data_IF_665686446035
#
_entry.id   IF_665686446035
#
_cell.length_a   1.000
_cell.length_b   1.000
_cell.length_c   1.000
_cell.angle_alpha   90.00
_cell.angle_beta   90.00
_cell.angle_gamma   90.00
#
_symmetry.space_group_name_H-M   'P 1'
#
loop_
_entity.id
_entity.type
_entity.pdbx_description
1 polymer ?
#
# COMPACT_ATOMS: atom_id res chain seq x y z
N UNK A 1 5.37 0.73 3.36
CA UNK A 1 4.50 2.51 3.74
C UNK A 1 5.32 3.99 4.11
N UNK A 2 6.18 4.05 4.99
CA UNK A 2 7.09 5.12 5.09
C UNK A 2 7.41 5.94 4.32
N UNK A 3 8.03 5.06 3.09
CA UNK A 3 8.78 5.96 1.47
C UNK A 3 7.48 6.53 1.07
N UNK A 4 6.47 5.80 1.08
CA UNK A 4 4.88 6.32 0.53
C UNK A 4 4.24 7.90 0.94
N UNK A 5 4.58 8.18 2.07
CA UNK A 5 3.28 8.38 3.06
C UNK A 5 5.28 9.83 2.62
N UNK A 6 6.71 9.86 2.75
CA UNK A 6 7.25 11.07 2.68
C UNK A 6 7.52 11.28 1.15
N UNK A 7 6.97 10.57 0.02
CA UNK A 7 7.14 11.16 -1.40
C UNK A 7 5.73 11.92 -1.60
N UNK A 8 4.59 12.12 -0.92
CA UNK A 8 3.35 12.23 -0.83
C UNK A 8 2.73 13.18 0.29
N UNK A 9 3.89 13.66 1.32
CA UNK A 9 3.27 14.79 2.54
C UNK A 9 2.97 15.70 2.22
N UNK A 10 3.77 16.41 0.96
CA UNK A 10 3.25 18.20 1.37
C UNK A 10 2.83 17.90 -0.20
N UNK A 11 2.10 17.38 -0.55
CA UNK A 11 1.22 17.25 -1.98
C UNK A 11 -0.22 16.70 -2.18
N UNK A 12 -1.05 17.50 -2.76
CA UNK A 12 -2.17 17.30 -2.88
C UNK A 12 -2.54 16.31 -4.44
N UNK A 13 -3.84 15.87 -4.30
CA UNK A 13 -4.50 15.43 -5.15
C UNK A 13 -3.69 15.30 -7.02
N UNK A 14 -3.71 16.91 -7.22
CA UNK A 14 -3.88 17.50 -8.34
C UNK A 14 -2.12 17.72 -8.72
N UNK A 15 -1.42 17.35 -7.97
CA UNK A 15 0.18 17.73 -7.88
C UNK A 15 0.08 16.33 -7.94
N UNK A 16 -0.03 15.48 -6.90
CA UNK A 16 -0.07 13.50 -7.05
C UNK A 16 0.38 13.39 -9.09
N UNK A 17 -1.03 13.82 -9.31
CA UNK A 17 -1.76 13.43 -10.23
C UNK A 17 -0.62 13.79 -11.77
N UNK A 18 0.13 15.02 -11.33
CA UNK A 18 1.03 15.66 -12.43
C UNK A 18 2.63 15.04 -12.08
N UNK A 19 3.11 14.19 -11.19
CA UNK A 19 4.09 13.90 -11.02
C UNK A 19 4.41 12.32 -10.91
N UNK A 20 4.71 11.99 -12.53
CA UNK A 20 5.28 10.72 -12.77
C UNK A 20 6.09 10.36 -12.33
N UNK A 21 6.90 11.20 -11.85
CA UNK A 21 8.63 10.25 -10.85
C UNK A 21 7.56 9.74 -9.49
N UNK A 22 6.71 10.84 -8.97
CA UNK A 22 6.31 10.55 -7.52
C UNK A 22 5.15 8.96 -7.77
N UNK A 23 4.45 8.84 -8.97
CA UNK A 23 3.49 8.04 -9.36
C UNK A 23 4.24 6.70 -9.46
N UNK A 24 5.52 6.45 -10.11
CA UNK A 24 6.12 5.65 -10.29
C UNK A 24 6.64 4.83 -8.73
N UNK A 25 7.40 6.09 -7.70
CA UNK A 25 7.93 5.55 -6.93
C UNK A 25 6.71 5.03 -5.68
N UNK A 26 5.19 5.48 -5.72
CA UNK A 26 4.02 5.09 -5.33
C UNK A 26 3.94 3.84 -5.38
N UNK A 27 3.49 3.42 -6.81
CA UNK A 27 3.51 2.06 -7.26
C UNK A 27 4.31 1.23 -7.46
N UNK A 28 5.35 1.26 -7.25
CA UNK A 28 6.66 0.71 -6.87
C UNK A 28 6.27 -0.22 -5.24
N UNK A 29 6.54 1.00 -4.30
CA UNK A 29 6.27 0.37 -3.26
C UNK A 29 5.26 -0.01 -2.59
N UNK A 30 3.58 -0.04 -3.45
CA UNK A 30 2.15 -0.69 -3.05
C UNK A 30 2.87 -1.88 -3.88
N UNK A 31 3.25 -2.81 -5.22
CA UNK A 31 3.59 -4.08 -5.40
C UNK A 31 4.28 -4.22 -4.25
N UNK A 32 5.46 -3.80 -3.56
CA UNK A 32 6.36 -4.39 -2.64
C UNK A 32 5.18 -4.58 -2.03
N UNK A 33 4.79 -3.67 -1.18
CA UNK A 33 3.69 -4.42 -0.11
C UNK A 33 2.79 -5.07 -0.29
N UNK A 34 2.14 -5.57 -1.34
CA UNK A 34 1.21 -6.61 -2.06
C UNK A 34 1.64 -7.90 -1.97
N UNK A 35 3.22 -8.05 -2.54
CA UNK A 35 4.41 -8.58 -2.66
C UNK A 35 4.58 -9.32 -1.44
N UNK A 36 4.76 -8.68 -0.30
CA UNK A 36 5.20 -8.68 1.17
C UNK A 36 3.94 -9.52 1.32
N UNK A 37 2.75 -9.00 1.73
CA UNK A 37 1.68 -9.65 2.12
C UNK A 37 1.16 -10.84 1.82
N UNK A 38 1.23 -11.16 0.41
CA UNK A 38 1.51 -12.38 -0.04
C UNK A 38 2.09 -13.39 0.31
N UNK A 39 3.38 -13.26 1.14
CA UNK A 39 4.52 -14.10 1.57
C UNK A 39 3.91 -14.06 2.97
N UNK A 40 3.00 -13.56 3.81
CA UNK A 40 2.74 -13.67 4.90
C UNK A 40 1.90 -15.05 5.05
N UNK A 41 2.01 -16.13 6.01
CA UNK A 41 1.25 -17.15 6.08
C UNK A 41 0.05 -17.33 6.47
N UNK A 42 -1.07 -18.22 5.78
CA UNK A 42 -2.12 -18.42 5.95
C UNK A 42 -3.02 -18.26 7.46
N UNK A 43 -1.27 -18.39 8.59
CA UNK A 43 -2.32 -18.87 9.97
C UNK A 43 -2.09 -17.41 10.15
N UNK A 44 -0.62 -16.39 9.88
CA UNK A 44 -1.10 -15.02 10.50
C UNK A 44 -1.77 -14.19 9.81
N UNK A 45 -1.95 -14.12 8.67
CA UNK A 45 -3.34 -13.32 8.16
C UNK A 45 -4.42 -14.09 8.79
N UNK A 46 -4.77 -15.36 9.21
CA UNK A 46 -6.26 -15.78 9.83
C UNK A 46 -6.48 -14.79 11.54
N UNK A 47 -5.27 -15.03 11.79
CA UNK A 47 -4.91 -14.33 13.54
C UNK A 47 -5.19 -13.03 13.56
N UNK A 48 -4.75 -12.29 12.21
CA UNK A 48 -4.50 -10.77 11.94
C UNK A 48 -5.64 -10.50 10.94
N UNK A 49 -6.74 -10.43 11.27
CA UNK A 49 -8.24 -10.14 10.19
C UNK A 49 -8.26 -8.76 10.38
N UNK A 50 -8.27 -8.21 11.00
CA UNK A 50 -7.72 -6.67 11.11
C UNK A 50 -7.44 -5.91 10.20
N UNK A 51 -6.44 -6.83 9.70
CA UNK A 51 -5.61 -5.79 8.54
C UNK A 51 -5.71 -6.75 7.14
N UNK A 52 -6.35 -5.98 6.13
CA UNK A 52 -6.88 -6.05 4.81
C UNK A 52 -5.88 -6.73 3.81
N UNK A 53 -5.80 -8.17 4.33
CA UNK A 53 -4.33 -8.90 3.38
C UNK A 53 -4.81 -8.97 2.12
N UNK A 54 -5.90 -9.58 1.44
CA UNK A 54 -6.46 -9.49 0.36
C UNK A 54 -6.63 -8.16 -0.67
N UNK A 55 -7.21 -7.49 0.09
CA UNK A 55 -6.88 -6.30 -0.54
C UNK A 55 -6.01 -5.53 -0.88
N UNK A 56 -4.30 -6.02 -0.36
CA UNK A 56 -3.02 -5.34 -0.51
C UNK A 56 -2.29 -6.28 -1.11
N UNK A 57 -2.54 -7.67 -1.58
CA UNK A 57 -2.56 -8.53 -2.58
C UNK A 57 -3.24 -8.37 -3.49
N UNK A 58 -4.22 -7.91 -3.46
CA UNK A 58 -5.32 -7.38 -4.89
C UNK A 58 -4.88 -6.27 -5.41
N UNK A 59 -4.34 -5.35 -4.41
CA UNK A 59 -3.64 -3.89 -5.14
C UNK A 59 -2.55 -4.29 -6.30
N UNK A 60 -1.55 -5.38 -5.83
CA UNK A 60 -0.33 -5.44 -6.64
C UNK A 60 -1.00 -5.64 -8.17
N UNK A 61 -1.45 -6.85 -8.05
CA UNK A 61 -2.04 -7.11 -9.14
C UNK A 61 -3.03 -6.35 -10.17
N UNK A 62 -3.85 -5.07 -9.53
CA UNK A 62 -4.26 -4.09 -10.79
C UNK A 62 -2.74 -2.97 -11.11
N UNK A 63 -2.18 -3.13 -10.00
CA UNK A 63 -0.70 -1.72 -10.03
C UNK A 63 0.07 -2.76 -11.59
N UNK A 64 0.66 -3.90 -11.38
CA UNK A 64 1.28 -4.51 -12.13
C UNK A 64 0.73 -5.22 -13.49
N UNK A 65 -1.20 -4.93 -13.89
CA UNK A 65 -1.15 -5.89 -14.93
C UNK A 65 -1.72 -4.11 -15.68
N UNK A 66 -2.35 -3.29 -14.83
CA UNK A 66 -3.30 -1.88 -15.61
C UNK A 66 -2.24 -0.87 -15.76
N UNK A 67 -0.57 -0.98 -15.66
CA UNK A 67 0.08 0.10 -15.69
C UNK A 67 -0.27 1.67 -16.15
N UNK A 68 -1.09 1.52 -17.69
CA UNK A 68 -1.20 2.34 -18.16
C UNK A 68 -2.75 2.58 -17.90
N UNK A 69 -3.58 2.01 -17.05
CA UNK A 69 -5.00 2.25 -16.51
C UNK A 69 -5.32 2.28 -15.31
N UNK A 70 -4.63 2.34 -14.50
CA UNK A 70 -4.25 2.63 -12.74
C UNK A 70 -5.24 4.20 -12.88
N UNK A 71 -6.43 3.98 -12.04
CA UNK A 71 -6.74 4.84 -11.45
C UNK A 71 -6.06 5.59 -10.55
N UNK A 72 -5.98 6.70 -10.85
CA UNK A 72 -4.30 7.80 -9.71
C UNK A 72 -6.16 8.03 -8.76
N UNK A 73 -7.24 8.16 -9.06
CA UNK A 73 -8.50 8.52 -7.60
C UNK A 73 -8.14 7.30 -6.57
N UNK A 74 -7.84 6.22 -7.16
CA UNK A 74 -8.35 5.00 -6.07
C UNK A 74 -6.60 4.86 -5.59
N UNK A 75 -5.74 5.07 -6.16
CA UNK A 75 -4.39 5.51 -5.60
C UNK A 75 -4.24 6.42 -4.60
N UNK A 76 -4.78 7.64 -4.96
CA UNK A 76 -4.64 8.88 -3.98
C UNK A 76 -5.57 8.57 -2.28
N UNK A 77 -6.58 7.71 -2.59
CA UNK A 77 -7.71 7.32 -1.45
C UNK A 77 -6.78 5.93 -0.86
N UNK A 78 -5.88 4.83 -1.56
CA UNK A 78 -5.04 4.57 -0.78
C UNK A 78 -3.92 4.78 -0.53
N UNK A 79 -3.38 5.78 -0.61
CA UNK A 79 -2.57 6.55 -0.09
C UNK A 79 -3.19 7.50 1.14
N UNK A 80 -3.86 8.08 1.21
CA UNK A 80 -4.39 9.00 2.26
C UNK A 80 -5.22 8.04 3.08
N UNK A 81 -6.09 7.14 3.06
CA UNK A 81 -7.30 6.40 3.67
C UNK A 81 -6.82 5.00 3.86
N UNK A 82 -6.37 4.39 3.23
CA UNK A 82 -6.36 3.07 3.26
C UNK A 82 -4.82 2.53 4.17
N UNK A 83 -3.79 3.07 4.28
CA UNK A 83 -2.53 2.76 4.20
C UNK A 83 -2.41 3.28 5.08
N UNK A 84 -2.84 4.75 5.74
CA UNK A 84 -2.79 5.18 7.15
C UNK A 84 -3.53 4.45 7.87
N UNK A 85 -4.78 3.63 7.75
CA UNK A 85 -5.23 2.59 8.92
C UNK A 85 -4.69 1.86 8.93
N UNK A 86 -4.19 1.20 7.90
CA UNK A 86 -3.56 -0.20 7.97
C UNK A 86 -1.96 0.19 8.61
N UNK A 87 -1.50 1.30 8.23
CA UNK A 87 0.36 0.79 8.88
C UNK A 87 0.06 0.88 10.56
N UNK A 88 -1.15 1.04 11.60
CA UNK A 88 -0.76 1.41 12.70
C UNK A 88 -1.04 -0.19 13.25
N UNK A 89 -1.66 -0.99 12.37
CA UNK A 89 -2.10 -2.51 12.78
C UNK A 89 -0.85 -3.38 12.67
N UNK A 90 -0.10 -3.05 11.54
CA UNK A 90 1.03 -3.38 11.09
C UNK A 90 2.22 -3.83 12.07
N UNK A 91 1.88 -2.62 12.48
CA UNK A 91 3.18 -2.02 13.93
C UNK A 91 2.61 -2.94 15.25
N UNK A 92 1.89 -2.95 15.37
CA UNK A 92 1.02 -3.89 16.53
C UNK A 92 1.55 -5.22 16.34
N UNK A 93 1.10 -5.79 14.99
CA UNK A 93 1.72 -7.23 14.76
C UNK A 93 3.17 -7.58 15.09
N UNK A 94 4.08 -6.27 14.16
CA UNK A 94 5.42 -6.64 14.76
C UNK A 94 6.02 -6.44 15.99
N UNK A 95 5.09 -5.73 17.12
CA UNK A 95 5.63 -5.70 18.89
C UNK A 95 5.70 -7.38 18.62
N UNK A 96 4.72 -7.98 18.50
CA UNK A 96 4.35 -9.63 18.97
C UNK A 96 5.07 -10.68 18.28
N UNK A 97 5.68 -10.19 17.06
CA UNK A 97 6.47 -10.85 16.22
C UNK A 97 7.76 -10.03 15.48
N UNK A 98 8.66 -9.46 16.55
CA UNK A 98 9.80 -8.97 16.42
C UNK A 98 10.79 -9.69 15.79
N UNK A 99 11.31 -9.14 14.64
CA UNK A 99 12.39 -9.59 13.70
C UNK A 99 13.77 -10.02 14.69
#
# INVERSE_FOLDING_TARGET
MNKIFKYTEEMDKEEFKKNELVIDAVLRNIEIIGEASNKVSDEMRSDCQDVPWSKMIGLRNIVIHDYFGVDLDIIWEVITVNLPETKPKIKEILKDYPL
#
